data_IF_730924824245
#
_entry.id   IF_730924824245
#
_cell.length_a   1.000
_cell.length_b   1.000
_cell.length_c   1.000
_cell.angle_alpha   90.00
_cell.angle_beta   90.00
_cell.angle_gamma   90.00
#
_symmetry.space_group_name_H-M   'P 1'
#
loop_
_entity.id
_entity.type
_entity.pdbx_description
1 polymer ?
#
# COMPACT_ATOMS: atom_id res chain seq x y z
N UNK A 1 29.75 -12.19 -82.46
CA UNK A 1 29.21 -11.37 -81.69
C UNK A 1 28.35 -11.24 -79.96
N UNK A 2 29.47 -11.26 -79.38
CA UNK A 2 28.88 -11.41 -77.78
C UNK A 2 28.71 -10.46 -76.91
N UNK A 3 27.76 -10.45 -75.85
CA UNK A 3 27.73 -9.08 -74.79
C UNK A 3 26.59 -9.74 -74.27
N UNK A 4 26.22 -10.72 -73.23
CA UNK A 4 25.68 -10.85 -72.10
C UNK A 4 26.05 -9.75 -70.93
N UNK A 5 25.72 -9.05 -70.75
CA UNK A 5 26.01 -8.27 -69.42
C UNK A 5 25.14 -9.20 -68.18
N UNK A 6 26.24 -9.02 -67.11
CA UNK A 6 25.79 -9.28 -65.60
C UNK A 6 26.38 -8.64 -64.82
N UNK A 7 25.16 -7.75 -64.02
CA UNK A 7 25.52 -6.72 -63.30
C UNK A 7 25.58 -7.42 -62.00
N UNK A 8 26.98 -7.47 -61.40
CA UNK A 8 27.01 -7.74 -59.83
C UNK A 8 26.45 -6.69 -58.70
N UNK A 9 25.60 -6.21 -57.89
CA UNK A 9 25.32 -5.43 -57.43
C UNK A 9 25.85 -6.09 -55.56
N UNK A 10 26.83 -5.67 -55.17
CA UNK A 10 27.40 -6.40 -53.47
C UNK A 10 27.44 -5.40 -53.15
N UNK A 11 25.89 -5.78 -52.20
CA UNK A 11 25.65 -4.87 -51.04
C UNK A 11 26.09 -5.07 -49.60
N UNK A 12 27.41 -4.44 -48.82
CA UNK A 12 27.65 -4.07 -48.05
C UNK A 12 26.44 -3.77 -46.91
N UNK A 13 26.10 -4.85 -45.94
CA UNK A 13 25.66 -3.86 -44.62
C UNK A 13 26.49 -3.47 -43.83
N UNK A 14 26.66 -2.37 -43.59
CA UNK A 14 27.50 -2.31 -42.59
C UNK A 14 26.08 -2.34 -41.12
N UNK A 15 26.50 -3.19 -40.13
CA UNK A 15 26.21 -3.62 -38.86
C UNK A 15 26.56 -2.44 -38.22
N UNK A 16 26.19 -1.31 -38.05
CA UNK A 16 26.90 -0.36 -36.95
C UNK A 16 26.54 -1.14 -35.45
N UNK A 17 27.43 -2.45 -35.16
CA UNK A 17 27.00 -3.22 -33.70
C UNK A 17 27.47 -2.06 -32.85
N UNK A 18 27.24 -1.23 -32.08
CA UNK A 18 27.77 -0.24 -31.13
C UNK A 18 28.10 -1.03 -30.19
N UNK A 19 29.74 -1.26 -29.79
CA UNK A 19 30.25 -1.77 -28.57
C UNK A 19 29.91 -1.41 -27.18
N UNK A 20 28.83 -1.15 -27.31
CA UNK A 20 27.97 -1.03 -25.71
C UNK A 20 28.90 -2.62 -24.92
N UNK A 21 30.35 -1.82 -24.35
CA UNK A 21 30.41 -3.28 -23.36
C UNK A 21 29.55 -3.03 -22.11
N UNK A 22 28.81 -4.47 -21.88
CA UNK A 22 28.23 -5.03 -20.99
C UNK A 22 28.43 -4.49 -19.68
N UNK A 23 27.27 -3.82 -19.16
CA UNK A 23 28.25 -2.85 -17.76
C UNK A 23 28.34 -4.49 -17.07
N UNK A 24 29.31 -4.17 -15.86
CA UNK A 24 29.72 -5.02 -15.18
C UNK A 24 28.41 -5.53 -14.39
N UNK A 25 27.51 -6.49 -14.59
CA UNK A 25 26.07 -7.34 -13.45
C UNK A 25 26.39 -7.70 -12.01
N UNK A 26 26.05 -7.23 -11.20
CA UNK A 26 26.13 -7.73 -9.85
C UNK A 26 24.52 -8.14 -9.29
N UNK A 27 24.14 -9.25 -8.71
CA UNK A 27 23.17 -9.61 -8.22
C UNK A 27 22.88 -8.48 -7.57
N UNK A 28 21.45 -8.29 -7.52
CA UNK A 28 20.80 -7.14 -6.34
C UNK A 28 19.73 -7.78 -5.36
N UNK A 29 18.64 -8.22 -5.78
CA UNK A 29 18.14 -9.33 -4.44
C UNK A 29 18.00 -10.58 -5.12
N UNK A 30 17.59 -11.70 -3.97
CA UNK A 30 17.30 -13.12 -4.47
C UNK A 30 16.59 -13.68 -3.29
N UNK A 31 15.53 -14.51 -3.32
CA UNK A 31 14.91 -15.30 -2.58
C UNK A 31 15.60 -16.96 -3.02
N UNK A 32 15.57 -17.56 -2.07
CA UNK A 32 15.74 -19.41 -2.28
C UNK A 32 14.51 -20.05 -2.82
N UNK A 33 13.37 -19.61 -2.22
CA UNK A 33 12.18 -20.23 -2.62
C UNK A 33 10.89 -19.22 -2.62
N UNK A 34 9.90 -19.63 -3.69
CA UNK A 34 8.56 -18.35 -3.56
C UNK A 34 8.17 -18.27 -2.67
N UNK A 35 7.23 -17.60 -2.39
CA UNK A 35 6.71 -17.06 -1.17
C UNK A 35 5.59 -18.30 -0.75
N UNK A 36 5.13 -18.15 0.29
CA UNK A 36 4.73 -19.41 0.71
C UNK A 36 3.17 -19.11 -0.14
N UNK A 37 2.71 -20.88 -0.42
CA UNK A 37 1.39 -21.13 -1.52
C UNK A 37 1.74 -21.00 -2.33
N UNK A 38 2.87 -20.64 -3.29
CA UNK A 38 3.07 -20.03 -4.71
C UNK A 38 4.15 -21.38 -5.33
N UNK A 39 3.68 -21.58 -6.28
CA UNK A 39 5.03 -22.63 -6.97
C UNK A 39 5.03 -22.02 -8.63
N UNK A 40 6.31 -22.16 -8.80
CA UNK A 40 6.32 -21.98 -10.59
C UNK A 40 5.70 -23.17 -11.31
N UNK A 41 4.93 -22.43 -12.16
CA UNK A 41 3.92 -22.96 -13.29
C UNK A 41 4.40 -23.10 -14.47
N UNK A 42 5.39 -22.16 -15.47
CA UNK A 42 5.15 -22.23 -16.67
C UNK A 42 6.52 -21.06 -16.88
N UNK A 43 6.93 -21.25 -17.83
CA UNK A 43 8.16 -20.06 -18.17
C UNK A 43 7.24 -18.93 -18.57
N UNK A 44 7.30 -17.66 -18.37
CA UNK A 44 6.51 -16.26 -18.48
C UNK A 44 7.16 -16.19 -20.00
N UNK A 45 5.69 -15.82 -21.06
CA UNK A 45 6.14 -15.32 -22.14
C UNK A 45 6.97 -14.19 -22.93
N UNK A 46 7.83 -14.46 -23.71
CA UNK A 46 8.58 -13.58 -23.57
C UNK A 46 8.21 -12.22 -24.02
N UNK A 47 7.03 -11.99 -24.65
CA UNK A 47 6.19 -10.53 -25.47
C UNK A 47 5.17 -10.27 -24.50
N UNK A 48 4.81 -11.12 -23.11
CA UNK A 48 4.36 -10.96 -21.97
C UNK A 48 4.64 -8.95 -21.95
N UNK A 49 4.09 -8.13 -21.80
CA UNK A 49 4.32 -6.78 -21.28
C UNK A 49 4.20 -6.94 -19.58
N UNK A 50 5.09 -6.45 -19.17
CA UNK A 50 5.54 -6.39 -17.49
C UNK A 50 5.75 -4.13 -17.26
N UNK A 51 4.61 -4.65 -16.28
CA UNK A 51 4.74 -3.05 -15.67
C UNK A 51 5.58 -3.04 -14.32
N UNK A 52 6.73 -2.61 -14.43
CA UNK A 52 7.99 -2.93 -13.45
C UNK A 52 8.31 -1.60 -12.55
N UNK A 53 7.99 -1.05 -11.48
CA UNK A 53 8.38 -0.05 -10.67
C UNK A 53 10.25 0.04 -9.98
N UNK A 54 10.62 1.19 -10.60
CA UNK A 54 12.36 1.54 -9.87
C UNK A 54 12.29 1.98 -8.51
N UNK A 55 12.52 1.52 -7.28
CA UNK A 55 12.69 2.24 -6.36
C UNK A 55 14.32 3.27 -6.35
N UNK A 56 14.44 4.25 -6.20
CA UNK A 56 14.96 5.06 -6.48
C UNK A 56 15.83 5.35 -4.99
N UNK A 57 17.05 5.37 -4.39
CA UNK A 57 17.98 5.79 -3.23
C UNK A 57 17.28 7.45 -3.00
N UNK A 58 16.32 7.52 -2.13
CA UNK A 58 16.05 8.63 -1.15
C UNK A 58 17.43 9.03 -0.46
N UNK A 59 17.19 10.83 -0.74
CA UNK A 59 18.13 11.53 -0.11
C UNK A 59 18.84 11.53 1.37
N UNK A 60 18.02 11.27 2.69
CA UNK A 60 17.96 11.40 3.48
C UNK A 60 17.09 10.82 4.56
N UNK A 61 16.58 9.59 4.38
CA UNK A 61 15.36 8.95 5.10
C UNK A 61 15.82 8.79 6.30
N UNK A 62 17.29 8.92 7.12
CA UNK A 62 17.25 9.18 8.68
C UNK A 62 17.32 10.73 9.21
N UNK A 63 17.16 11.39 8.10
CA UNK A 63 16.77 13.09 8.26
C UNK A 63 15.35 13.07 8.94
N UNK A 64 14.88 12.76 8.08
CA UNK A 64 12.89 12.45 7.68
C UNK A 64 12.74 11.37 9.13
N UNK A 65 13.59 10.34 9.12
CA UNK A 65 12.74 10.19 11.16
C UNK A 65 12.98 10.52 11.92
N UNK A 66 13.83 11.39 11.75
CA UNK A 66 14.65 12.08 13.07
C UNK A 66 13.56 13.55 12.86
N UNK A 67 13.06 14.21 11.95
CA UNK A 67 12.29 15.00 11.77
C UNK A 67 10.91 14.50 12.26
N UNK A 68 10.36 13.50 11.53
CA UNK A 68 9.18 12.91 12.17
C UNK A 68 8.93 12.79 13.71
N UNK A 69 10.39 11.76 14.67
CA UNK A 69 9.96 12.14 16.00
C UNK A 69 10.10 13.38 16.75
N UNK A 70 10.38 14.62 16.17
CA UNK A 70 11.08 15.64 16.46
C UNK A 70 9.59 16.62 16.43
N UNK A 71 8.25 16.26 15.77
CA UNK A 71 7.07 16.99 15.42
C UNK A 71 6.25 15.93 15.95
N UNK A 72 6.42 14.75 16.56
CA UNK A 72 5.51 13.81 16.69
C UNK A 72 5.69 13.79 18.80
N UNK A 73 7.39 13.53 19.58
CA UNK A 73 6.67 13.82 20.57
C UNK A 73 6.63 15.00 21.36
N UNK A 74 5.42 14.48 22.17
CA UNK A 74 5.02 15.84 22.99
C UNK A 74 6.24 16.63 23.93
N UNK A 75 7.00 16.05 24.28
CA UNK A 75 7.81 16.78 25.18
C UNK A 75 8.98 17.48 24.07
N UNK A 76 8.71 17.65 22.97
CA UNK A 76 9.99 18.60 21.62
C UNK A 76 9.11 19.71 21.14
N UNK A 77 10.02 20.61 21.75
CA UNK A 77 9.71 21.90 20.98
C UNK A 77 8.97 22.22 19.60
N UNK A 78 9.18 21.14 19.36
CA UNK A 78 8.70 21.06 17.96
C UNK A 78 7.02 20.18 17.27
N UNK A 79 7.11 19.84 18.31
CA UNK A 79 5.08 19.10 18.54
C UNK A 79 4.43 20.44 18.14
N UNK A 80 3.83 18.90 17.04
CA UNK A 80 2.54 18.91 15.67
C UNK A 80 3.01 19.76 15.22
N UNK A 81 4.31 20.73 14.95
CA UNK A 81 4.58 21.25 14.17
C UNK A 81 5.23 20.43 12.39
N UNK A 82 4.21 20.38 12.06
CA UNK A 82 4.87 18.91 11.11
C UNK A 82 5.05 20.13 9.56
N UNK A 83 5.85 18.67 9.11
CA UNK A 83 6.57 19.31 7.58
C UNK A 83 5.92 19.95 6.01
N UNK A 84 5.91 20.74 6.11
CA UNK A 84 5.32 21.45 4.58
C UNK A 84 5.97 20.11 4.02
N UNK A 85 5.56 20.07 2.71
CA UNK A 85 5.60 19.36 1.22
C UNK A 85 7.25 19.73 0.72
N UNK A 86 7.07 20.67 0.98
CA UNK A 86 8.52 21.59 0.49
C UNK A 86 9.83 21.03 1.16
N UNK A 87 9.26 21.25 2.70
CA UNK A 87 10.82 20.37 3.52
C UNK A 87 10.64 18.58 3.49
N UNK A 88 9.63 18.28 3.45
CA UNK A 88 9.42 16.80 2.95
C UNK A 88 10.31 16.38 1.67
N UNK A 89 10.23 17.64 0.57
CA UNK A 89 10.97 17.05 -0.42
C UNK A 89 12.32 17.01 -1.08
N UNK A 90 13.30 17.88 0.09
CA UNK A 90 14.66 17.78 0.47
C UNK A 90 15.18 16.77 1.40
N UNK A 91 14.40 15.47 1.52
CA UNK A 91 14.56 14.55 2.23
C UNK A 91 14.57 13.30 1.62
N UNK A 92 13.42 13.55 0.62
CA UNK A 92 12.77 12.12 -0.11
C UNK A 92 13.47 12.04 -1.71
N UNK A 93 13.62 13.26 -2.24
CA UNK A 93 13.95 13.82 -3.58
C UNK A 93 15.31 12.83 -4.14
N UNK A 94 15.72 12.31 -4.87
CA UNK A 94 16.62 11.55 -5.53
C UNK A 94 17.78 12.52 -5.59
N UNK A 95 18.99 12.57 -5.74
CA UNK A 95 20.05 13.21 -6.01
C UNK A 95 20.06 13.56 -7.36
N UNK A 96 20.34 14.59 -8.03
CA UNK A 96 20.77 14.64 -9.32
C UNK A 96 21.59 13.46 -10.53
N UNK A 97 22.85 13.35 -9.00
CA UNK A 97 23.50 12.09 -9.31
C UNK A 97 22.79 10.54 -10.22
N UNK A 98 22.06 10.70 -8.35
CA UNK A 98 21.12 8.82 -9.00
C UNK A 98 19.61 9.40 -9.97
N UNK A 99 19.39 10.52 -9.87
CA UNK A 99 18.57 10.74 -11.95
C UNK A 99 18.88 10.20 -12.63
N UNK A 100 20.47 11.31 -12.99
CA UNK A 100 21.03 11.44 -14.46
C UNK A 100 21.48 9.54 -14.54
N UNK A 101 22.16 8.92 -13.83
CA UNK A 101 22.86 7.23 -13.61
C UNK A 101 21.91 6.39 -13.93
N UNK A 102 20.32 6.51 -13.49
CA UNK A 102 19.14 5.92 -13.63
C UNK A 102 18.72 6.59 -14.87
N UNK A 103 18.84 7.19 -15.34
CA UNK A 103 17.88 7.40 -16.25
C UNK A 103 18.99 7.50 -18.18
N UNK A 104 20.01 7.85 -17.46
CA UNK A 104 20.81 7.19 -18.91
C UNK A 104 21.19 5.87 -18.98
N UNK A 105 21.18 4.93 -18.03
CA UNK A 105 20.98 3.26 -18.19
C UNK A 105 20.22 2.94 -18.50
N UNK A 106 18.87 3.20 -18.38
CA UNK A 106 17.19 3.17 -19.07
C UNK A 106 17.20 4.11 -20.58
N UNK A 107 18.00 4.87 -20.88
CA UNK A 107 17.70 4.88 -22.42
C UNK A 107 19.08 4.37 -23.20
N UNK A 108 20.17 3.90 -22.59
CA UNK A 108 20.85 3.02 -23.16
C UNK A 108 20.52 1.63 -23.40
N UNK A 109 19.20 1.44 -22.92
CA UNK A 109 18.24 0.43 -23.10
C UNK A 109 17.09 0.22 -23.92
N UNK A 110 17.33 1.63 -24.49
CA UNK A 110 15.64 2.29 -25.17
C UNK A 110 14.75 2.34 -24.00
N UNK A 111 14.66 1.91 -23.00
CA UNK A 111 13.24 2.46 -21.95
C UNK A 111 13.04 3.61 -21.93
N UNK A 112 11.91 4.02 -21.97
CA UNK A 112 11.10 5.20 -21.32
C UNK A 112 10.37 4.72 -20.05
N UNK A 113 11.06 6.39 -19.03
CA UNK A 113 10.17 5.92 -17.49
C UNK A 113 9.67 7.08 -17.21
N UNK A 114 8.45 6.70 -16.07
CA UNK A 114 7.70 7.83 -15.64
C UNK A 114 7.48 7.79 -14.33
N UNK A 115 7.64 8.99 -13.62
CA UNK A 115 7.49 9.20 -11.75
C UNK A 115 6.19 8.69 -11.92
N UNK A 116 5.93 7.96 -10.41
CA UNK A 116 4.83 8.00 -9.76
C UNK A 116 4.64 7.87 -8.57
N UNK A 117 5.65 8.89 -7.82
CA UNK A 117 5.55 9.31 -6.35
C UNK A 117 5.41 10.96 -6.65
N UNK A 118 5.39 11.72 -6.09
CA UNK A 118 5.59 13.29 -6.11
C UNK A 118 6.89 13.43 -6.17
N UNK A 119 7.88 13.13 -5.76
CA UNK A 119 8.90 13.52 -5.32
C UNK A 119 10.34 12.86 -6.39
N UNK A 120 9.70 11.70 -7.33
CA UNK A 120 10.56 10.95 -8.29
C UNK A 120 11.47 10.10 -7.80
N UNK A 121 11.17 9.73 -6.90
CA UNK A 121 12.13 8.55 -6.21
C UNK A 121 11.29 6.64 -6.49
N UNK A 122 10.14 7.17 -7.53
CA UNK A 122 10.12 5.86 -7.95
C UNK A 122 9.11 6.04 -9.32
N UNK A 123 10.17 5.34 -10.02
CA UNK A 123 9.78 5.35 -11.23
C UNK A 123 9.33 4.20 -12.23
N UNK A 124 7.71 4.25 -12.77
CA UNK A 124 6.86 3.13 -13.92
C UNK A 124 8.29 3.18 -15.19
N UNK A 125 8.13 1.65 -15.26
CA UNK A 125 8.58 1.38 -17.04
C UNK A 125 7.71 0.22 -17.70
N UNK A 126 7.56 0.12 -18.77
CA UNK A 126 6.71 -1.08 -19.19
C UNK A 126 7.60 -1.36 -20.23
N UNK A 127 7.66 -2.61 -20.29
CA UNK A 127 8.86 -3.70 -21.24
C UNK A 127 8.42 -5.03 -21.11
N UNK A 128 8.85 -5.90 -22.50
CA UNK A 128 8.11 -7.20 -22.33
C UNK A 128 9.18 -8.27 -21.32
N UNK A 129 8.73 -9.47 -21.35
CA UNK A 129 9.69 -10.01 -20.77
C UNK A 129 11.23 -10.48 -20.89
N UNK A 130 10.64 -10.59 -22.02
CA UNK A 130 12.27 -10.84 -22.96
C UNK A 130 12.81 -9.63 -22.71
N UNK A 131 12.89 -8.00 -22.70
CA UNK A 131 13.84 -6.90 -22.24
C UNK A 131 14.18 -6.87 -20.86
N UNK A 132 12.94 -7.38 -19.74
CA UNK A 132 13.52 -7.56 -18.67
C UNK A 132 14.54 -8.10 -18.24
N UNK A 133 14.34 -9.33 -18.60
CA UNK A 133 15.51 -10.64 -18.20
C UNK A 133 16.66 -9.75 -18.81
N UNK A 134 16.96 -9.03 -19.68
CA UNK A 134 18.23 -8.63 -20.42
C UNK A 134 18.72 -7.56 -19.42
N UNK A 135 17.62 -6.78 -19.43
CA UNK A 135 18.09 -5.55 -18.46
C UNK A 135 18.37 -5.84 -17.28
N UNK A 136 17.73 -6.88 -16.69
CA UNK A 136 17.91 -7.19 -15.20
C UNK A 136 18.83 -8.53 -15.21
N UNK A 137 19.29 -9.23 -15.83
CA UNK A 137 19.84 -10.72 -16.00
C UNK A 137 18.98 -11.54 -15.03
N UNK A 138 17.85 -11.67 -15.46
CA UNK A 138 16.71 -12.44 -14.86
C UNK A 138 16.11 -13.59 -15.73
N UNK A 139 15.57 -14.04 -14.60
CA UNK A 139 14.42 -15.23 -15.57
C UNK A 139 13.29 -14.76 -14.85
N UNK A 140 12.52 -14.19 -15.56
CA UNK A 140 10.80 -14.11 -15.60
C UNK A 140 9.93 -15.51 -15.36
N UNK A 141 8.99 -15.95 -14.39
CA UNK A 141 8.53 -16.62 -14.68
C UNK A 141 6.95 -16.96 -14.34
N UNK A 142 6.02 -17.60 -14.61
CA UNK A 142 4.81 -17.51 -13.75
C UNK A 142 4.58 -18.24 -13.05
N UNK A 143 4.20 -17.79 -11.57
CA UNK A 143 3.71 -18.72 -10.41
C UNK A 143 2.07 -18.81 -10.19
N UNK A 144 1.74 -19.75 -9.71
CA UNK A 144 0.59 -19.94 -9.60
C UNK A 144 0.35 -20.21 -7.78
N UNK A 145 -0.42 -19.18 -7.45
CA UNK A 145 -0.92 -19.72 -5.62
C UNK A 145 -2.01 -20.62 -5.53
N UNK A 146 -1.55 -22.05 -5.07
CA UNK A 146 -2.18 -23.33 -5.07
C UNK A 146 -3.37 -23.01 -4.44
N UNK A 147 -4.03 -22.63 -3.74
CA UNK A 147 -5.33 -22.51 -3.07
C UNK A 147 -6.42 -21.33 -4.15
N UNK A 148 -5.73 -20.41 -4.02
CA UNK A 148 -6.85 -19.32 -4.97
C UNK A 148 -7.13 -19.53 -6.28
N UNK A 149 -5.94 -20.56 -7.48
CA UNK A 149 -5.18 -20.26 -8.36
C UNK A 149 -4.86 -19.03 -9.42
N UNK A 150 -4.66 -17.80 -8.58
CA UNK A 150 -4.24 -16.89 -8.99
C UNK A 150 -2.66 -16.61 -9.91
N UNK A 151 -2.39 -16.16 -11.11
CA UNK A 151 -1.18 -15.98 -11.10
C UNK A 151 -0.65 -14.80 -11.70
N UNK A 152 1.21 -14.94 -11.12
CA UNK A 152 1.66 -13.91 -11.27
C UNK A 152 2.66 -14.12 -12.44
N UNK A 153 3.30 -13.18 -12.50
CA UNK A 153 4.75 -12.90 -13.34
C UNK A 153 6.21 -12.39 -12.59
N UNK A 154 6.85 -13.28 -11.82
CA UNK A 154 8.07 -12.86 -10.92
C UNK A 154 9.30 -13.68 -11.54
N UNK A 155 10.41 -13.44 -10.72
CA UNK A 155 11.58 -13.68 -10.56
C UNK A 155 11.98 -14.20 -9.16
N UNK A 156 12.85 -14.93 -8.85
CA UNK A 156 13.62 -15.32 -8.01
C UNK A 156 14.78 -14.68 -7.63
N UNK A 157 15.92 -13.86 -8.34
CA UNK A 157 16.94 -13.54 -8.41
C UNK A 157 17.02 -12.60 -9.98
N UNK A 158 17.38 -11.30 -9.59
CA UNK A 158 17.99 -9.96 -10.43
C UNK A 158 19.60 -9.23 -10.04
N UNK A 159 19.75 -8.68 -10.85
CA UNK A 159 20.89 -8.35 -11.46
C UNK A 159 20.92 -7.08 -11.83
N UNK A 160 21.66 -5.89 -11.23
CA UNK A 160 22.02 -4.38 -12.05
C UNK A 160 23.30 -4.07 -12.25
N UNK A 161 23.22 -3.19 -12.93
CA UNK A 161 24.87 -2.94 -13.12
C UNK A 161 25.40 -2.53 -11.81
N UNK A 162 26.75 -2.62 -11.46
CA UNK A 162 27.41 -2.50 -10.48
C UNK A 162 27.60 -1.07 -9.99
N UNK A 163 27.79 -0.18 -10.79
CA UNK A 163 27.54 1.35 -10.51
C UNK A 163 26.14 1.93 -10.44
N UNK A 164 25.01 0.89 -10.50
CA UNK A 164 24.09 1.46 -10.02
C UNK A 164 23.00 1.19 -8.52
N UNK A 165 24.13 0.13 -7.42
CA UNK A 165 23.98 -0.29 -6.50
C UNK A 165 23.38 0.97 -5.47
N UNK A 166 24.25 1.95 -5.59
CA UNK A 166 23.90 3.26 -4.77
C UNK A 166 22.78 3.91 -5.08
N UNK A 167 22.45 3.96 -6.61
CA UNK A 167 21.49 4.78 -6.64
C UNK A 167 19.85 4.05 -6.86
N UNK A 168 19.79 2.53 -6.80
CA UNK A 168 18.45 1.66 -7.16
C UNK A 168 18.44 0.73 -5.29
N UNK A 169 16.81 1.04 -4.89
CA UNK A 169 16.70 0.32 -3.72
C UNK A 169 16.11 -1.14 -4.74
N UNK A 170 15.42 -0.76 -5.18
CA UNK A 170 15.20 -2.33 -5.61
C UNK A 170 13.67 -1.98 -7.08
N UNK A 171 13.39 -3.58 -7.93
CA UNK A 171 12.55 -3.51 -8.64
C UNK A 171 11.73 -4.00 -8.07
N UNK A 172 9.93 -3.36 -8.57
CA UNK A 172 8.97 -4.07 -8.28
C UNK A 172 7.88 -4.21 -9.26
N UNK A 173 7.29 -5.35 -9.29
CA UNK A 173 6.85 -6.71 -8.51
C UNK A 173 7.89 -7.75 -9.12
N UNK A 174 9.07 -8.04 -8.22
CA UNK A 174 10.11 -8.73 -8.81
C UNK A 174 10.03 -10.17 -8.33
N UNK A 175 10.62 -10.21 -6.52
CA UNK A 175 10.73 -11.22 -6.13
C UNK A 175 9.44 -10.74 -4.21
N UNK A 176 8.79 -9.96 -4.73
CA UNK A 176 6.94 -10.03 -3.77
C UNK A 176 6.30 -10.63 -4.39
N UNK A 177 5.38 -11.26 -3.76
CA UNK A 177 4.22 -12.18 -4.34
C UNK A 177 3.34 -12.07 -3.12
N UNK A 178 2.77 -11.02 -3.40
CA UNK A 178 1.52 -10.26 -3.07
C UNK A 178 0.25 -11.42 -3.49
N UNK A 179 -0.67 -11.89 -2.29
CA UNK A 179 -1.82 -12.24 -2.49
C UNK A 179 -3.25 -10.96 -2.22
N UNK A 180 -3.87 -11.56 -3.95
CA UNK A 180 -5.88 -10.66 -3.51
C UNK A 180 -5.94 -10.24 -2.18
N UNK A 181 -5.71 -8.84 -1.70
CA UNK A 181 -6.85 -9.46 -0.22
C UNK A 181 -8.20 -9.94 -0.52
N UNK A 182 -8.38 -10.99 -0.02
CA UNK A 182 -9.46 -12.23 -0.45
C UNK A 182 -10.56 -11.18 0.90
N UNK A 183 -11.81 -10.82 0.43
CA UNK A 183 -12.73 -10.77 1.62
C UNK A 183 -12.71 -11.39 2.78
N UNK A 184 -12.52 -11.25 3.80
CA UNK A 184 -12.80 -11.75 5.16
C UNK A 184 -14.34 -12.66 5.41
N UNK A 185 -14.25 -13.94 5.00
CA UNK A 185 -15.13 -14.68 5.18
C UNK A 185 -15.39 -14.10 6.73
N UNK A 186 -16.16 -12.97 6.85
CA UNK A 186 -16.58 -13.06 7.82
C UNK A 186 -18.06 -13.52 8.17
N UNK A 187 -18.22 -14.61 8.74
CA UNK A 187 -18.81 -15.80 8.70
C UNK A 187 -19.43 -15.12 10.60
N UNK A 188 -20.63 -14.69 10.52
CA UNK A 188 -21.19 -13.97 11.69
C UNK A 188 -20.60 -15.58 12.41
N UNK A 189 -20.11 -15.46 13.33
CA UNK A 189 -19.72 -16.24 14.36
C UNK A 189 -20.70 -15.72 15.71
N UNK A 190 -21.83 -16.79 15.48
CA UNK A 190 -22.31 -16.25 16.90
C UNK A 190 -21.72 -16.42 18.46
N UNK A 191 -21.70 -15.61 18.80
CA UNK A 191 -20.91 -15.05 20.09
C UNK A 191 -21.21 -15.99 21.08
N UNK A 192 -20.43 -17.33 21.40
CA UNK A 192 -20.50 -18.35 22.50
C UNK A 192 -20.90 -17.53 23.65
N UNK A 193 -22.24 -18.23 23.95
CA UNK A 193 -22.58 -17.66 25.28
C UNK A 193 -22.26 -17.64 26.35
N UNK A 194 -21.52 -16.60 26.96
CA UNK A 194 -20.97 -16.82 27.82
C UNK A 194 -21.81 -16.24 29.05
N UNK A 195 -21.66 -17.18 30.10
CA UNK A 195 -22.49 -17.27 31.56
C UNK A 195 -21.84 -15.50 31.73
N UNK A 196 -22.74 -15.14 32.99
CA UNK A 196 -22.26 -13.52 33.44
C UNK A 196 -20.88 -13.84 34.60
N UNK A 197 -20.62 -13.28 33.96
CA UNK A 197 -18.87 -13.14 35.57
C UNK A 197 -19.44 -11.58 36.03
N UNK A 198 -19.27 -11.34 37.32
CA UNK A 198 -19.20 -9.73 37.87
C UNK A 198 -18.13 -9.10 37.27
N UNK A 199 -18.71 -8.13 36.78
CA UNK A 199 -18.10 -6.97 36.21
C UNK A 199 -16.98 -6.32 37.51
N UNK A 200 -15.35 -6.14 36.91
CA UNK A 200 -14.76 -5.17 37.82
C UNK A 200 -15.76 -3.41 37.76
N UNK A 201 -15.76 -2.75 38.70
CA UNK A 201 -15.77 -1.17 38.50
C UNK A 201 -15.54 -0.75 37.71
N UNK A 202 -16.49 -0.65 36.54
CA UNK A 202 -15.86 0.05 35.38
C UNK A 202 -16.33 1.70 36.01
N UNK A 203 -15.60 2.92 35.38
CA UNK A 203 -15.57 4.16 36.07
C UNK A 203 -17.12 4.73 35.46
N UNK A 204 -17.66 4.32 34.24
CA UNK A 204 -19.00 4.80 33.61
C UNK A 204 -19.93 3.27 34.12
N UNK A 205 -21.31 3.37 34.20
CA UNK A 205 -22.34 2.46 33.46
C UNK A 205 -22.28 2.33 32.51
N UNK A 206 -21.60 0.80 32.12
CA UNK A 206 -21.66 0.29 30.38
C UNK A 206 -23.12 -0.52 30.62
N UNK A 207 -23.78 -0.02 29.60
CA UNK A 207 -24.95 -0.69 29.69
C UNK A 207 -24.91 -2.45 28.62
N UNK A 208 -25.61 -3.18 29.90
CA UNK A 208 -25.48 -4.85 29.60
C UNK A 208 -25.23 -5.41 28.42
N UNK A 209 -26.59 -4.74 27.85
CA UNK A 209 -26.55 -5.07 26.25
C UNK A 209 -24.78 -4.84 25.18
N UNK A 210 -24.29 -4.50 25.75
CA UNK A 210 -22.64 -3.71 25.50
C UNK A 210 -21.67 -5.19 25.42
N UNK A 211 -22.23 -6.49 25.71
CA UNK A 211 -21.66 -7.57 26.46
C UNK A 211 -22.09 -8.55 24.68
N UNK A 212 -22.98 -8.19 24.56
CA UNK A 212 -23.45 -9.18 23.37
C UNK A 212 -23.43 -8.36 21.91
N UNK A 213 -23.80 -7.05 22.10
CA UNK A 213 -23.80 -6.36 21.01
C UNK A 213 -23.04 -5.25 21.27
N UNK A 214 -21.46 -4.80 20.68
CA UNK A 214 -21.16 -3.40 20.70
C UNK A 214 -21.39 -2.61 19.64
N UNK A 215 -21.89 -1.64 20.07
CA UNK A 215 -22.35 -0.57 19.36
C UNK A 215 -21.65 0.97 19.66
N UNK A 216 -21.82 1.97 18.80
CA UNK A 216 -20.76 3.14 19.00
C UNK A 216 -21.28 3.00 20.46
N UNK A 217 -22.55 3.29 21.23
CA UNK A 217 -22.98 4.32 21.92
C UNK A 217 -21.72 3.01 23.83
N UNK A 218 -21.79 1.42 23.34
CA UNK A 218 -20.94 0.87 23.99
C UNK A 218 -19.28 1.26 23.68
N UNK A 219 -18.79 1.54 22.71
CA UNK A 219 -17.81 2.37 22.77
C UNK A 219 -17.56 3.39 23.19
N UNK A 220 -17.84 4.71 23.42
CA UNK A 220 -18.17 5.49 24.07
C UNK A 220 -17.94 5.30 25.49
N UNK A 221 -18.76 4.38 25.41
CA UNK A 221 -18.89 4.28 27.29
C UNK A 221 -17.50 3.12 27.62
N UNK A 222 -16.97 2.42 26.94
CA UNK A 222 -16.02 1.57 27.36
C UNK A 222 -14.72 2.55 27.39
N UNK A 223 -14.28 3.09 26.54
CA UNK A 223 -13.59 4.04 26.08
C UNK A 223 -13.00 5.55 26.74
N UNK A 224 -14.62 5.81 27.19
CA UNK A 224 -14.81 7.14 27.62
C UNK A 224 -14.78 8.10 26.61
N UNK A 225 -15.19 7.97 25.59
CA UNK A 225 -14.86 9.16 24.31
C UNK A 225 -15.92 9.96 24.52
N UNK A 226 -15.82 11.29 24.26
CA UNK A 226 -17.31 11.92 24.13
C UNK A 226 -18.17 12.30 23.46
N UNK A 227 -19.30 12.60 24.06
CA UNK A 227 -20.60 12.34 23.14
C UNK A 227 -20.94 14.25 22.68
N UNK A 228 -19.97 14.87 22.99
CA UNK A 228 -19.71 15.83 22.26
C UNK A 228 -19.38 16.54 21.08
N UNK A 229 -19.71 16.76 19.96
CA UNK A 229 -19.69 16.80 18.85
C UNK A 229 -18.42 17.63 18.51
N UNK A 230 -17.87 16.92 17.46
CA UNK A 230 -16.20 17.94 17.03
C UNK A 230 -16.40 19.17 16.70
N UNK A 231 -15.71 20.18 17.08
CA UNK A 231 -15.84 21.61 16.58
C UNK A 231 -14.52 21.99 16.05
N UNK A 232 -13.33 21.08 15.95
CA UNK A 232 -12.18 21.10 14.55
C UNK A 232 -12.22 20.85 13.65
N UNK A 233 -11.52 21.38 12.86
CA UNK A 233 -11.03 20.96 11.10
C UNK A 233 -10.67 19.32 10.94
N UNK A 234 -10.74 18.70 11.75
CA UNK A 234 -10.27 17.39 12.21
C UNK A 234 -11.31 16.50 10.58
N UNK A 235 -10.34 15.75 9.95
CA UNK A 235 -10.82 14.89 8.61
C UNK A 235 -10.57 13.69 8.91
N UNK A 236 -11.08 12.52 8.81
CA UNK A 236 -11.06 10.95 8.49
C UNK A 236 -10.97 10.38 7.26
N UNK A 237 -10.17 9.61 6.92
CA UNK A 237 -10.14 8.78 5.46
C UNK A 237 -10.26 7.53 5.92
N UNK A 238 -10.62 6.82 5.70
CA UNK A 238 -10.95 5.66 5.25
C UNK A 238 -10.95 4.65 3.61
N UNK A 239 -9.82 3.62 4.15
CA UNK A 239 -9.06 3.21 3.35
C UNK A 239 -10.59 1.85 2.79
N UNK A 240 -11.02 1.73 1.67
CA UNK A 240 -11.44 0.01 1.22
C UNK A 240 -10.90 -0.56 -0.13
N UNK A 241 -10.45 -1.63 -0.44
CA UNK A 241 -9.55 -2.17 -1.20
C UNK A 241 -10.41 -3.31 -1.76
N UNK A 242 -10.81 -4.15 -1.19
CA UNK A 242 -11.42 -5.84 -1.44
C UNK A 242 -12.94 -5.53 -2.43
N UNK A 243 -13.20 -4.53 -2.61
CA UNK A 243 -14.31 -4.50 -3.72
C UNK A 243 -15.89 -4.67 -3.04
N UNK A 244 -15.75 -4.28 -1.88
CA UNK A 244 -17.15 -4.00 -1.30
C UNK A 244 -17.03 -2.72 -0.86
N UNK A 245 -18.31 -2.17 -0.71
CA UNK A 245 -18.88 -0.45 -0.98
C UNK A 245 -19.63 -0.35 0.19
N UNK A 246 -19.43 0.62 0.82
CA UNK A 246 -20.07 1.80 1.67
C UNK A 246 -21.49 1.83 1.15
N UNK A 247 -22.45 1.92 1.94
CA UNK A 247 -23.64 2.24 1.14
C UNK A 247 -24.50 3.15 2.54
N UNK A 248 -24.90 4.95 1.91
CA UNK A 248 -25.58 5.79 2.26
C UNK A 248 -26.83 5.28 2.71
N UNK A 249 -27.34 4.36 2.36
CA UNK A 249 -28.81 3.69 2.73
C UNK A 249 -28.69 3.09 4.00
N UNK A 250 -27.48 2.01 4.18
CA UNK A 250 -27.28 1.32 5.29
C UNK A 250 -26.97 2.49 6.45
N UNK A 251 -26.01 3.05 6.01
CA UNK A 251 -25.19 3.91 7.34
C UNK A 251 -26.42 5.02 7.44
N UNK A 252 -27.67 5.58 6.81
CA UNK A 252 -28.76 6.05 7.17
C UNK A 252 -29.67 5.40 8.27
N UNK A 253 -29.73 4.24 8.08
CA UNK A 253 -30.65 2.62 8.94
C UNK A 253 -29.81 2.88 10.23
N UNK A 254 -28.71 2.91 9.69
CA UNK A 254 -27.40 2.24 11.53
C UNK A 254 -27.79 3.81 12.49
N UNK A 255 -27.66 5.26 11.22
CA UNK A 255 -28.25 6.13 12.02
C UNK A 255 -29.19 6.12 13.33
N UNK A 256 -30.33 5.81 12.50
CA UNK A 256 -31.46 6.20 12.60
C UNK A 256 -31.73 4.73 14.21
N UNK A 257 -30.63 3.50 14.02
CA UNK A 257 -31.18 2.92 15.27
C UNK A 257 -30.05 3.33 16.41
N UNK A 258 -28.85 3.25 15.99
CA UNK A 258 -27.66 3.22 16.82
C UNK A 258 -27.12 4.53 17.45
N UNK A 259 -27.45 6.22 16.62
CA UNK A 259 -27.08 7.08 17.15
C UNK A 259 -28.48 7.97 16.54
N UNK A 260 -29.21 8.09 17.13
CA UNK A 260 -30.41 9.12 17.18
C UNK A 260 -30.04 10.55 17.52
N UNK A 261 -28.95 11.15 17.96
CA UNK A 261 -28.68 12.08 18.54
C UNK A 261 -27.45 12.23 17.25
N UNK A 262 -27.24 12.20 16.65
CA UNK A 262 -26.62 12.35 15.03
C UNK A 262 -27.99 12.28 14.12
N UNK A 263 -27.67 13.47 13.11
CA UNK A 263 -29.15 13.49 11.95
C UNK A 263 -28.33 12.33 11.26
N UNK A 264 -30.10 11.75 10.61
CA UNK A 264 -29.75 10.34 10.10
C UNK A 264 -29.47 10.84 8.30
N UNK A 265 -29.11 12.25 8.09
CA UNK A 265 -28.85 12.61 6.63
C UNK A 265 -27.16 12.76 6.71
N UNK A 266 -26.10 12.62 7.62
CA UNK A 266 -25.05 12.64 7.80
C UNK A 266 -24.51 11.86 6.86
N UNK A 267 -23.57 11.62 6.06
CA UNK A 267 -23.20 10.50 5.50
C UNK A 267 -21.48 10.87 5.41
N UNK A 268 -20.54 10.37 3.83
CA UNK A 268 -19.36 10.34 3.63
C UNK A 268 -18.95 11.06 1.86
N UNK A 269 -18.16 11.46 1.78
CA UNK A 269 -17.78 11.80 0.68
C UNK A 269 -16.92 10.61 0.04
N UNK A 270 -16.47 10.16 -1.19
CA UNK A 270 -16.38 9.68 -2.04
C UNK A 270 -15.10 9.85 -2.53
N UNK A 271 -13.43 9.35 -2.40
CA UNK A 271 -12.49 9.49 -3.46
C UNK A 271 -12.52 8.21 -3.79
N UNK A 272 -11.86 8.13 -5.08
CA UNK A 272 -11.71 6.76 -5.77
C UNK A 272 -10.40 6.91 -6.77
N UNK A 273 -9.33 5.58 -6.34
CA UNK A 273 -8.06 5.30 -7.12
C UNK A 273 -8.04 3.92 -7.96
N UNK A 274 -7.01 4.49 -9.10
CA UNK A 274 -7.12 2.81 -9.43
C UNK A 274 -8.38 2.47 -10.17
N UNK A 275 -9.05 3.53 -10.58
CA UNK A 275 -10.65 2.94 -10.97
C UNK A 275 -11.13 2.34 -9.81
N UNK A 276 -11.52 2.41 -8.92
CA UNK A 276 -12.21 2.36 -7.91
C UNK A 276 -13.53 2.75 -7.75
N UNK A 277 -14.61 2.46 -7.21
CA UNK A 277 -15.83 2.59 -7.62
C UNK A 277 -16.47 2.59 -6.18
N UNK A 278 -17.84 3.54 -5.95
CA UNK A 278 -18.99 3.07 -5.25
C UNK A 278 -20.29 3.11 -5.30
N UNK A 279 -21.02 2.13 -6.46
CA UNK A 279 -21.94 1.82 -6.77
C UNK A 279 -23.10 2.20 -6.63
N UNK A 280 -23.29 2.44 -4.74
CA UNK A 280 -24.55 2.58 -3.83
C UNK A 280 -25.50 1.24 -3.70
N UNK A 281 -25.23 -0.28 -4.89
CA UNK A 281 -25.88 -0.93 -5.22
C UNK A 281 -25.85 -1.50 -3.11
N UNK A 282 -27.13 -1.89 -2.85
CA UNK A 282 -27.11 -2.64 -1.64
C UNK A 282 -27.07 -4.14 -1.41
N UNK A 283 -27.26 -4.63 -2.74
CA UNK A 283 -26.90 -6.05 -2.99
C UNK A 283 -24.94 -6.31 -2.79
N UNK A 284 -24.61 -4.89 -3.65
CA UNK A 284 -23.16 -4.87 -3.48
C UNK A 284 -22.37 -4.47 -2.79
N UNK A 285 -22.94 -3.79 -1.84
CA UNK A 285 -22.34 -3.25 -0.21
C UNK A 285 -21.73 -4.80 0.37
N UNK A 286 -20.59 -4.34 1.29
CA UNK A 286 -19.96 -5.19 1.73
C UNK A 286 -19.82 -4.93 3.65
N UNK A 287 -19.92 -6.53 4.24
CA UNK A 287 -19.64 -5.92 5.59
C UNK A 287 -18.52 -5.02 5.84
N UNK A 288 -17.48 -4.92 5.45
CA UNK A 288 -16.45 -4.47 6.14
C UNK A 288 -16.41 -2.91 5.69
N UNK A 289 -16.45 -2.34 4.51
CA UNK A 289 -16.86 -1.16 4.01
C UNK A 289 -17.81 -0.48 4.58
N UNK A 290 -18.90 -1.37 4.99
CA UNK A 290 -20.00 -0.80 6.12
C UNK A 290 -19.76 -0.68 7.13
N UNK A 291 -18.64 -1.58 8.39
CA UNK A 291 -18.08 -1.39 9.09
C UNK A 291 -17.61 -0.75 9.40
N UNK A 292 -16.60 -0.11 8.57
CA UNK A 292 -15.29 0.84 8.74
C UNK A 292 -16.19 2.32 8.82
N UNK A 293 -17.11 2.61 7.86
CA UNK A 293 -17.90 4.30 7.64
C UNK A 293 -18.64 4.06 8.23
N UNK A 294 -19.72 2.98 8.95
CA UNK A 294 -20.50 3.35 9.99
C UNK A 294 -19.99 3.61 11.44
N UNK A 295 -18.96 2.74 11.84
CA UNK A 295 -18.20 3.06 12.95
C UNK A 295 -17.29 4.02 13.03
N UNK A 296 -16.50 4.56 11.93
CA UNK A 296 -16.09 5.57 12.36
C UNK A 296 -16.88 6.93 12.55
N UNK A 297 -17.83 7.07 11.68
CA UNK A 297 -18.99 8.08 11.32
C UNK A 297 -19.48 8.07 12.87
N UNK A 298 -20.12 6.46 13.17
CA UNK A 298 -20.78 6.48 14.48
C UNK A 298 -20.35 6.39 15.60
N UNK A 299 -18.63 7.07 16.09
CA UNK A 299 -17.85 7.29 17.24
C UNK A 299 -17.51 8.91 16.68
N UNK A 300 -16.85 9.62 15.43
CA UNK A 300 -16.56 10.29 15.64
C UNK A 300 -17.39 11.24 15.32
N UNK A 301 -18.17 11.84 15.86
CA UNK A 301 -19.96 12.80 15.55
C UNK A 301 -18.79 14.12 15.27
N UNK A 302 -19.94 14.85 14.04
CA UNK A 302 -19.20 16.11 13.22
C UNK A 302 -17.71 15.97 12.95
N UNK A 303 -17.42 14.96 12.25
CA UNK A 303 -16.12 14.73 11.51
C UNK A 303 -16.26 14.44 10.72
N UNK A 304 -16.13 14.95 8.90
CA UNK A 304 -16.27 14.51 8.18
C UNK A 304 -15.46 13.62 7.45
N UNK A 305 -15.63 12.81 6.90
CA UNK A 305 -15.38 11.04 6.33
C UNK A 305 -15.22 10.60 5.59
N UNK A 306 -14.01 10.83 4.40
CA UNK A 306 -13.94 10.38 3.25
C UNK A 306 -13.55 8.62 2.78
N UNK A 307 -14.52 8.25 2.21
CA UNK A 307 -14.37 6.93 1.64
C UNK A 307 -13.60 6.93 0.75
N UNK A 308 -12.25 5.91 0.77
CA UNK A 308 -11.21 5.95 -0.47
C UNK A 308 -10.94 4.82 -0.85
N UNK A 309 -12.08 4.82 -2.07
CA UNK A 309 -12.08 3.07 -2.71
C UNK A 309 -11.18 3.30 -3.64
N UNK A 310 -10.07 2.12 -3.42
CA UNK A 310 -9.01 1.81 -4.40
C UNK A 310 -9.49 0.52 -4.92
N UNK A 311 -9.42 0.65 -6.73
CA UNK A 311 -9.77 0.28 -7.57
C UNK A 311 -8.50 -1.27 -8.14
N UNK A 312 -9.12 -2.14 -8.88
CA UNK A 312 -7.84 -2.84 -9.78
C UNK A 312 -7.03 -2.91 -10.90
N UNK A 313 -7.35 -1.51 -10.96
CA UNK A 313 -6.53 -0.87 -12.09
C UNK A 313 -5.36 -0.65 -12.05
N UNK A 314 -4.78 -0.66 -10.59
CA UNK A 314 -3.59 -1.09 -9.88
C UNK A 314 -2.32 -1.65 -10.92
N UNK A 315 -1.10 -0.87 -11.34
CA UNK A 315 -0.30 -2.09 -11.54
C UNK A 315 0.99 -2.05 -10.50
N UNK A 316 0.84 -1.64 -9.14
CA UNK A 316 1.59 -1.53 -8.79
C UNK A 316 2.13 -2.79 -7.97
N UNK A 317 1.43 -3.83 -8.02
CA UNK A 317 1.68 -4.77 -7.00
C UNK A 317 1.62 -5.07 -5.46
N UNK A 318 0.87 -4.14 -5.37
CA UNK A 318 0.97 -3.90 -3.70
C UNK A 318 -0.23 -3.46 -3.25
N UNK A 319 -1.14 -3.53 -4.59
CA UNK A 319 -2.82 -3.56 -4.09
C UNK A 319 -3.22 -2.15 -3.68
N UNK A 320 -2.41 -1.23 -4.21
CA UNK A 320 -2.53 0.11 -4.21
C UNK A 320 -2.88 0.80 -2.76
N UNK A 321 -1.85 -0.31 -1.52
CA UNK A 321 -1.30 0.41 -0.41
C UNK A 321 -0.42 1.40 -0.50
N UNK A 322 0.56 1.48 -1.69
CA UNK A 322 1.45 2.46 -2.43
C UNK A 322 0.63 3.54 -2.85
N UNK A 323 -0.41 3.57 -3.50
CA UNK A 323 -0.63 4.52 -4.40
C UNK A 323 -1.96 5.44 -3.65
N UNK A 324 -2.48 4.95 -2.59
CA UNK A 324 -3.15 5.68 -1.63
C UNK A 324 -2.60 6.69 -1.23
N UNK A 325 -1.20 6.20 -0.67
CA UNK A 325 -0.23 7.19 0.36
C UNK A 325 0.41 8.35 -0.77
N UNK A 326 1.23 8.15 -1.63
CA UNK A 326 1.55 8.47 -3.17
C UNK A 326 0.33 9.76 -2.86
N UNK A 327 -1.30 9.30 -3.39
CA UNK A 327 -2.22 10.21 -3.97
C UNK A 327 -2.39 11.40 -2.37
N UNK A 328 -2.18 10.79 -1.21
CA UNK A 328 -2.53 11.99 -0.30
C UNK A 328 -1.54 12.63 0.39
N UNK A 329 0.08 12.15 -0.35
CA UNK A 329 1.34 13.39 -0.10
C UNK A 329 0.95 14.38 -1.11
N UNK A 330 0.39 14.04 -2.22
CA UNK A 330 0.22 15.05 -3.10
C UNK A 330 -0.94 16.41 -2.68
N UNK A 331 -1.84 15.41 -2.10
CA UNK A 331 -2.96 16.24 -1.94
C UNK A 331 -2.91 17.48 -0.82
N UNK A 332 -3.35 18.83 -1.24
CA UNK A 332 -3.16 19.86 -0.47
C UNK A 332 -3.75 19.51 1.17
N UNK A 333 -2.84 20.05 2.16
CA UNK A 333 -3.33 20.01 3.58
C UNK A 333 -4.20 20.56 3.96
N UNK A 334 -5.60 20.91 3.21
CA UNK A 334 -7.17 21.43 3.01
C UNK A 334 -7.93 20.01 2.87
N UNK A 335 -7.27 19.02 1.75
CA UNK A 335 -7.96 17.81 1.61
C UNK A 335 -7.55 16.32 2.25
N UNK A 336 -6.35 16.59 2.40
CA UNK A 336 -5.35 15.06 3.08
C UNK A 336 -6.45 14.86 4.72
N UNK A 337 -6.41 13.56 4.73
CA UNK A 337 -6.80 13.18 6.25
C UNK A 337 -6.24 13.75 7.38
N UNK A 338 -6.48 14.12 8.55
CA UNK A 338 -5.83 13.97 9.61
C UNK A 338 -5.34 13.21 10.28
N UNK A 339 -6.27 11.98 9.96
CA UNK A 339 -6.06 10.90 10.63
C UNK A 339 -6.77 9.69 9.55
N UNK A 340 -6.18 8.74 8.60
CA UNK A 340 -6.00 7.36 8.04
C UNK A 340 -6.62 6.01 8.32
N UNK A 341 -7.87 5.64 8.34
CA UNK A 341 -7.88 4.13 9.14
C UNK A 341 -8.24 3.19 8.08
N UNK A 342 -7.36 1.87 8.30
CA UNK A 342 -7.16 1.37 7.46
C UNK A 342 -7.10 -0.41 7.55
N UNK A 343 -8.21 -1.10 7.48
CA UNK A 343 -8.42 -2.30 8.13
C UNK A 343 -7.91 -3.48 7.42
N UNK A 344 -6.58 -3.27 6.59
CA UNK A 344 -6.43 -3.94 5.23
C UNK A 344 -4.62 -4.13 5.78
N UNK A 345 -4.65 -5.48 5.39
CA UNK A 345 -2.79 -5.55 5.42
C UNK A 345 -2.82 -6.80 4.55
N UNK A 346 -1.26 -7.08 4.75
CA UNK A 346 -0.65 -8.68 4.08
C UNK A 346 0.18 -9.14 5.22
N UNK A 347 0.41 -10.35 4.83
CA UNK A 347 1.62 -11.27 5.82
C UNK A 347 2.87 -10.63 5.11
N UNK A 348 3.90 -10.07 6.87
CA UNK A 348 5.39 -9.30 5.93
C UNK A 348 5.79 -10.55 5.33
N UNK A 349 6.04 -11.18 5.33
CA UNK A 349 6.78 -12.55 4.31
C UNK A 349 6.17 -12.71 2.71
N UNK A 350 5.19 -11.61 2.13
CA UNK A 350 4.85 -11.71 0.92
C UNK A 350 5.40 -10.73 0.34
N UNK A 351 6.03 -10.15 1.07
CA UNK A 351 6.45 -8.77 0.43
C UNK A 351 8.38 -9.38 0.64
N UNK A 352 9.12 -8.55 -0.22
CA UNK A 352 10.70 -8.20 0.39
C UNK A 352 11.01 -7.10 1.16
N UNK A 353 12.09 -7.39 1.96
CA UNK A 353 12.78 -6.39 3.02
C UNK A 353 12.92 -5.05 2.41
N UNK A 354 13.10 -4.74 1.17
CA UNK A 354 13.42 -3.80 0.61
C UNK A 354 12.24 -3.04 0.50
N UNK A 355 10.99 -3.80 -0.11
CA UNK A 355 9.74 -2.93 -0.94
C UNK A 355 9.38 -2.88 0.59
N UNK A 356 9.00 -3.61 1.83
CA UNK A 356 8.33 -3.42 3.14
C UNK A 356 8.43 -2.33 3.53
N UNK A 357 9.93 -2.04 3.43
CA UNK A 357 10.81 -0.82 4.20
C UNK A 357 10.52 0.25 3.35
N UNK A 358 10.02 0.56 1.63
CA UNK A 358 9.55 1.38 1.12
C UNK A 358 8.05 1.68 1.29
N UNK A 359 7.11 1.07 1.53
CA UNK A 359 6.07 1.32 2.18
C UNK A 359 6.14 1.77 3.49
N UNK A 360 6.89 1.78 4.57
CA UNK A 360 7.06 2.05 5.92
C UNK A 360 8.03 3.48 5.76
N UNK A 361 8.85 3.66 4.74
CA UNK A 361 9.24 5.01 4.46
C UNK A 361 8.00 6.07 4.09
N UNK A 362 6.95 5.01 2.75
CA UNK A 362 5.45 6.28 2.49
C UNK A 362 5.16 6.47 3.46
N UNK A 363 4.91 5.86 4.72
CA UNK A 363 3.49 5.73 5.47
C UNK A 363 4.31 7.06 6.76
N UNK A 364 5.83 7.10 6.59
CA UNK A 364 6.50 8.23 7.65
C UNK A 364 6.64 9.32 6.63
N UNK A 365 6.77 9.33 5.23
CA UNK A 365 6.51 10.90 4.80
C UNK A 365 5.06 11.20 4.74
N UNK A 366 4.31 10.22 5.20
CA UNK A 366 2.53 11.59 5.14
C UNK A 366 2.27 11.64 6.88
N UNK A 367 2.72 10.88 7.80
CA UNK A 367 2.78 10.70 8.90
C UNK A 367 4.05 12.77 8.99
N UNK A 368 5.10 12.16 8.70
CA UNK A 368 5.77 13.37 8.74
C UNK A 368 4.86 14.99 8.44
N UNK A 369 3.93 14.92 7.49
CA UNK A 369 3.14 16.20 6.78
C UNK A 369 1.77 16.11 7.97
N UNK A 370 1.78 15.52 9.54
CA UNK A 370 0.86 15.13 10.10
C UNK A 370 -0.48 14.43 9.50
N UNK A 371 -0.58 13.31 8.94
CA UNK A 371 -1.25 12.65 9.10
C UNK A 371 -1.00 11.44 9.67
N UNK A 372 -1.69 11.29 11.00
CA UNK A 372 -1.87 9.71 11.81
C UNK A 372 -2.71 8.31 11.07
N UNK A 373 -1.97 7.56 10.90
CA UNK A 373 -2.40 6.28 9.87
C UNK A 373 -2.75 5.37 11.32
N UNK A 374 -3.51 4.02 11.17
CA UNK A 374 -4.35 3.70 12.15
C UNK A 374 -4.45 2.21 11.20
N UNK A 375 -3.74 0.97 11.55
CA UNK A 375 -3.97 0.03 10.41
C UNK A 375 -4.32 -0.93 11.79
N UNK A 376 -5.19 -2.03 10.94
CA UNK A 376 -5.80 -3.42 12.02
C UNK A 376 -4.81 -4.13 12.17
N UNK A 377 -4.14 -4.61 13.12
CA UNK A 377 -3.09 -6.07 13.37
C UNK A 377 -3.66 -6.85 12.54
N UNK A 378 -4.75 -7.51 12.00
CA UNK A 378 -5.10 -8.80 11.20
C UNK A 378 -5.70 -9.62 12.32
N UNK A 379 -6.38 -10.40 11.47
CA UNK A 379 -8.00 -11.30 12.23
C UNK A 379 -6.92 -12.92 12.35
N UNK A 380 -5.65 -12.97 11.95
CA UNK A 380 -5.09 -14.43 12.51
C UNK A 380 -4.56 -14.91 14.04
N UNK A 381 -4.52 -13.55 14.49
CA UNK A 381 -3.84 -13.72 16.07
C UNK A 381 -2.28 -13.77 15.26
N UNK A 382 -1.54 -14.54 15.82
CA UNK A 382 -0.59 -15.42 15.05
C UNK A 382 0.22 -15.65 14.32
N UNK A 383 -1.34 -15.91 13.28
CA UNK A 383 -1.35 -16.79 12.20
C UNK A 383 -1.57 -15.68 10.98
N UNK A 384 -0.76 -14.18 11.50
CA UNK A 384 -1.15 -13.44 10.41
C UNK A 384 -2.33 -12.39 10.21
N UNK A 385 -2.43 -12.10 8.74
CA UNK A 385 -3.65 -11.49 8.48
C UNK A 385 -4.96 -11.85 8.64
N UNK A 386 -4.88 -13.26 8.11
CA UNK A 386 -5.88 -14.46 8.04
C UNK A 386 -5.49 -15.40 8.97
N UNK A 387 -6.96 -16.14 9.75
CA UNK A 387 -6.68 -17.46 10.49
C UNK A 387 -6.20 -18.41 9.68
N UNK A 388 -5.50 -18.96 9.77
CA UNK A 388 -4.75 -20.63 9.47
C UNK A 388 -3.64 -20.75 10.29
N UNK A 389 -2.88 -21.93 9.91
CA UNK A 389 -2.33 -23.09 10.55
C UNK A 389 -0.96 -22.77 10.43
N UNK A 390 -0.01 -22.48 11.37
CA UNK A 390 1.22 -21.56 11.28
C UNK A 390 2.21 -22.38 12.70
N UNK A 391 3.58 -22.77 12.01
CA UNK A 391 4.44 -22.85 13.38
C UNK A 391 5.52 -22.32 13.75
N UNK A 392 5.06 -21.04 13.28
CA UNK A 392 5.81 -19.87 13.47
C UNK A 392 5.05 -18.58 13.25
N UNK A 393 5.15 -17.35 14.26
CA UNK A 393 4.26 -15.98 14.22
C UNK A 393 4.89 -15.81 13.01
N UNK A 394 3.54 -15.07 12.40
CA UNK A 394 3.33 -14.41 10.90
C UNK A 394 3.28 -13.20 11.43
N UNK A 395 4.14 -12.22 11.63
CA UNK A 395 3.70 -10.50 11.38
C UNK A 395 3.04 -9.93 10.37
N UNK A 396 2.63 -8.94 10.71
CA UNK A 396 1.34 -8.40 9.12
C UNK A 396 1.87 -6.86 8.99
N UNK A 397 1.62 -6.39 7.79
CA UNK A 397 2.06 -5.13 7.03
C UNK A 397 1.28 -4.79 6.74
N UNK A 398 0.58 -3.14 6.81
CA UNK A 398 1.68 -2.09 7.12
C UNK A 398 1.39 -2.43 8.68
N UNK A 399 0.72 -3.09 9.77
CA UNK A 399 0.99 -3.05 11.52
C UNK A 399 1.93 -2.91 11.96
N UNK A 400 3.03 -3.65 11.62
CA UNK A 400 4.21 -3.83 11.96
C UNK A 400 5.36 -2.91 11.10
N UNK A 401 5.20 -2.13 10.81
CA UNK A 401 6.01 -0.85 10.16
C UNK A 401 6.42 -0.05 11.38
N UNK A 402 8.09 -0.11 11.83
CA UNK A 402 8.93 0.72 12.90
C UNK A 402 8.78 2.18 12.66
N UNK A 403 7.49 2.62 13.31
CA UNK A 403 7.12 3.99 13.55
C UNK A 403 7.38 4.59 15.36
N UNK A 404 8.60 4.17 15.79
CA UNK A 404 8.40 4.06 17.13
C UNK A 404 8.21 5.56 17.92
N UNK A 405 6.94 5.77 18.51
CA UNK A 405 6.74 6.61 19.00
C UNK A 405 6.30 8.16 18.34
N UNK A 406 5.38 8.75 18.82
CA UNK A 406 4.46 9.63 17.66
C UNK A 406 4.17 9.61 16.62
N UNK A 407 2.28 9.13 16.92
CA UNK A 407 1.53 9.51 16.32
C UNK A 407 1.45 9.38 14.98
N UNK A 408 2.28 8.01 14.45
CA UNK A 408 2.73 7.53 13.00
C UNK A 408 2.06 6.17 12.63
N UNK A 409 1.68 5.00 13.29
CA UNK A 409 1.03 3.96 12.96
C UNK A 409 0.67 3.63 14.01
N UNK A 410 -1.25 3.46 14.37
CA UNK A 410 -1.60 2.87 15.78
C UNK A 410 -2.12 1.43 15.28
N UNK A 411 -1.84 0.42 15.86
CA UNK A 411 -2.24 -1.03 15.49
C UNK A 411 -3.31 -1.16 16.32
N UNK A 412 -4.52 -1.77 16.04
CA UNK A 412 -5.92 -1.75 17.26
C UNK A 412 -5.93 -3.14 16.99
#
# INVERSE_FOLDING_TARGET
MILSASFLSSLLLLAAAKPMGRRAMTVHESRAEPARGFVKSSVAPASKELTLRISLKQNDMSGLEKALYEVSDPASALYGQHLTPEKLAAFVKPTAETLSAVSEWLSENDISSAAVTPFGDMLEIKIPVSQANDLLSAEFAVFTHVESGSTSVRTLEYSIPAGLKDHINFFHPTLSFTRPIAPSVSAFRPLPKKVATEAAPVANVVPASCANTVTPACLQAFYNIPTTPATTATRLGVSGFILQWANQLDLQQFLRSLRTDISPSTTFTLQTLDGGVNTQTRSQAGVEANLDIQYTIGVATNVPVTFISVGENGSDGLDGFLDIITTLINEPASQRPSVLSTSYGFDESDLTRPVANNLCNAYMQLGALGTSLIFSSGDGGVSGSQSQSCTNFIPTLPSDCPLHYGEGIYSS
#
